data_IF_724604402522
#
_entry.id   IF_724604402522
#
_cell.length_a   1.000
_cell.length_b   1.000
_cell.length_c   1.000
_cell.angle_alpha   90.00
_cell.angle_beta   90.00
_cell.angle_gamma   90.00
#
_symmetry.space_group_name_H-M   'P 1'
#
loop_
_entity.id
_entity.type
_entity.pdbx_description
1 polymer ?
#
# COMPACT_ATOMS: atom_id res chain seq x y z
N UNK A 1 0.28 -18.40 4.13
CA UNK A 1 1.16 -17.65 4.57
C UNK A 1 1.47 -17.69 5.64
N UNK A 2 2.31 -18.24 6.47
CA UNK A 2 3.00 -18.13 7.98
C UNK A 2 3.80 -16.88 8.36
N UNK A 3 3.00 -16.41 9.63
CA UNK A 3 3.77 -15.72 10.50
C UNK A 3 5.27 -15.20 10.20
N UNK A 4 6.12 -16.64 10.12
CA UNK A 4 7.67 -16.78 10.05
C UNK A 4 8.21 -16.32 8.76
N UNK A 5 7.52 -16.24 7.77
CA UNK A 5 8.16 -15.62 6.57
C UNK A 5 9.10 -15.21 6.48
N UNK A 6 8.22 -13.75 7.04
CA UNK A 6 8.34 -12.51 6.53
C UNK A 6 9.45 -11.66 7.57
N UNK A 7 10.61 -11.25 7.43
CA UNK A 7 11.64 -10.85 7.82
C UNK A 7 11.10 -9.43 8.98
N UNK A 8 10.08 -8.67 8.64
CA UNK A 8 10.02 -7.34 9.25
C UNK A 8 7.95 -7.86 9.59
N UNK A 9 7.81 -7.64 11.15
CA UNK A 9 6.94 -7.10 11.16
C UNK A 9 5.71 -6.01 10.22
N UNK A 10 6.84 -4.64 10.60
CA UNK A 10 6.44 -3.10 9.90
C UNK A 10 7.42 -2.97 9.04
N UNK A 11 6.57 -2.46 8.01
CA UNK A 11 7.56 -1.77 7.33
C UNK A 11 6.91 0.03 6.93
N UNK A 12 7.81 0.97 7.23
CA UNK A 12 7.86 2.28 7.21
C UNK A 12 7.66 2.86 5.69
N UNK A 13 6.68 2.86 5.21
CA UNK A 13 7.19 3.42 3.20
C UNK A 13 6.33 4.76 3.32
N UNK A 14 7.41 5.55 2.71
CA UNK A 14 7.27 6.98 2.69
C UNK A 14 8.59 7.95 3.96
N UNK A 15 9.30 6.64 4.74
CA UNK A 15 10.05 7.37 5.69
C UNK A 15 10.52 8.42 5.63
N UNK A 16 11.40 9.16 4.30
CA UNK A 16 12.07 10.57 4.41
C UNK A 16 10.98 11.43 4.20
N UNK A 17 9.77 11.16 3.84
CA UNK A 17 9.06 12.59 4.06
C UNK A 17 8.61 13.34 5.35
N UNK A 18 7.69 14.10 5.68
CA UNK A 18 7.64 15.13 6.96
C UNK A 18 7.19 14.04 7.62
N UNK A 19 6.14 13.76 7.73
CA UNK A 19 5.13 12.53 8.84
C UNK A 19 6.07 11.48 8.65
N UNK A 20 6.70 11.04 7.82
CA UNK A 20 7.44 9.15 7.86
C UNK A 20 8.98 9.99 8.48
N UNK A 21 9.04 10.82 8.90
CA UNK A 21 10.60 10.94 9.60
C UNK A 21 9.69 11.60 11.21
N UNK A 22 8.67 11.98 11.54
CA UNK A 22 8.59 12.19 12.51
C UNK A 22 7.87 10.50 13.15
N UNK A 23 7.33 9.84 12.31
CA UNK A 23 7.23 8.73 12.80
C UNK A 23 8.71 7.37 13.00
N UNK A 24 9.26 7.83 12.23
CA UNK A 24 10.50 6.74 12.12
C UNK A 24 11.14 7.05 13.26
N UNK A 25 11.61 8.60 13.97
CA UNK A 25 11.73 8.72 15.26
C UNK A 25 11.32 8.32 16.38
N UNK A 26 9.46 8.37 15.91
CA UNK A 26 8.89 8.04 17.18
C UNK A 26 8.81 6.04 17.31
N UNK A 27 9.31 5.62 16.36
CA UNK A 27 8.91 4.11 15.89
C UNK A 27 10.58 3.33 16.88
N UNK A 28 11.94 4.41 16.62
CA UNK A 28 12.65 4.18 17.12
C UNK A 28 13.03 4.87 18.76
N UNK A 29 12.57 5.32 18.80
CA UNK A 29 12.09 5.53 20.17
C UNK A 29 11.60 4.69 21.37
N UNK A 30 10.05 4.17 20.78
CA UNK A 30 9.17 3.75 21.49
C UNK A 30 8.73 2.20 21.25
N UNK A 31 9.65 1.94 20.07
CA UNK A 31 9.21 0.23 19.14
C UNK A 31 9.12 -0.82 20.78
N UNK A 32 8.79 -1.60 21.21
CA UNK A 32 8.98 -2.42 21.78
C UNK A 32 10.00 -3.83 21.60
N UNK A 33 10.71 -4.31 22.54
CA UNK A 33 11.85 -4.76 22.16
C UNK A 33 11.47 -5.71 21.36
N UNK A 34 12.27 -6.33 20.00
CA UNK A 34 11.79 -7.70 19.63
C UNK A 34 11.23 -7.15 17.79
N UNK A 35 10.56 -5.98 18.29
CA UNK A 35 10.07 -5.10 16.71
C UNK A 35 10.97 -5.44 15.83
N UNK A 36 10.55 -6.46 14.44
CA UNK A 36 11.67 -6.29 13.47
C UNK A 36 10.88 -5.46 12.14
N UNK A 37 11.77 -4.17 12.43
CA UNK A 37 11.08 -3.07 11.38
C UNK A 37 11.98 -2.63 9.87
N UNK A 38 11.84 -2.44 9.18
CA UNK A 38 12.31 -1.28 8.52
C UNK A 38 11.59 0.13 8.06
N UNK A 39 12.71 1.19 7.23
CA UNK A 39 11.91 2.01 6.52
C UNK A 39 12.07 2.02 5.13
N UNK A 40 11.55 2.26 4.13
CA UNK A 40 11.25 2.07 2.74
C UNK A 40 10.89 3.55 2.19
N UNK A 41 11.45 3.65 0.83
CA UNK A 41 11.14 5.03 0.12
C UNK A 41 12.41 4.75 -1.32
N UNK A 42 12.01 5.80 -1.76
CA UNK A 42 12.48 5.67 -2.76
C UNK A 42 14.08 6.50 -3.26
N UNK A 43 14.72 7.20 -2.73
CA UNK A 43 16.18 7.01 -2.41
C UNK A 43 16.70 6.58 -1.47
N UNK A 44 17.80 5.31 -1.66
CA UNK A 44 18.57 4.69 -0.47
C UNK A 44 19.99 5.84 0.27
N UNK A 45 19.89 6.76 -0.38
CA UNK A 45 20.33 7.58 0.78
C UNK A 45 20.19 8.55 1.64
N UNK A 46 19.17 9.01 1.32
CA UNK A 46 17.68 9.94 2.40
C UNK A 46 18.01 8.78 2.91
N UNK A 47 17.70 7.83 2.82
CA UNK A 47 17.06 6.18 3.90
C UNK A 47 18.26 6.23 4.88
N UNK A 48 19.50 5.95 3.87
CA UNK A 48 20.62 5.68 4.95
C UNK A 48 20.67 6.60 6.28
N UNK A 49 20.78 7.85 5.76
CA UNK A 49 20.88 9.35 6.42
C UNK A 49 20.00 9.59 7.59
N UNK A 50 18.90 8.80 7.19
CA UNK A 50 17.40 9.12 8.46
C UNK A 50 17.98 7.88 9.58
N UNK A 51 18.46 6.04 9.09
CA UNK A 51 18.75 5.83 9.77
C UNK A 51 19.84 5.77 10.84
N UNK A 52 20.75 6.20 10.44
CA UNK A 52 21.80 6.74 11.14
C UNK A 52 22.17 7.92 11.99
N UNK A 53 20.54 8.63 12.07
CA UNK A 53 20.11 9.82 12.85
C UNK A 53 19.02 8.96 14.03
N UNK A 54 18.59 7.87 13.57
CA UNK A 54 17.69 7.19 14.56
C UNK A 54 18.35 6.15 15.60
N UNK A 55 18.05 6.10 16.78
CA UNK A 55 18.32 5.46 17.66
C UNK A 55 18.25 4.08 17.62
N UNK A 56 19.03 3.27 17.27
CA UNK A 56 19.67 1.99 17.23
C UNK A 56 19.27 1.63 15.89
N UNK A 57 19.50 2.34 14.82
CA UNK A 57 19.27 2.69 13.11
C UNK A 57 20.11 1.24 12.71
N UNK A 58 21.22 0.76 13.12
CA UNK A 58 21.91 -0.31 13.03
C UNK A 58 20.96 -1.51 12.38
N UNK A 59 19.86 -1.89 13.89
CA UNK A 59 19.31 -2.91 13.84
C UNK A 59 18.17 -2.03 12.58
N UNK A 60 17.57 -1.52 12.10
CA UNK A 60 16.82 -0.82 11.37
C UNK A 60 17.14 -1.16 10.14
N UNK A 61 15.87 -1.92 9.28
CA UNK A 61 15.93 -2.19 8.19
C UNK A 61 15.72 -1.43 7.49
N UNK A 62 16.32 -1.71 5.80
CA UNK A 62 16.17 -0.40 4.54
C UNK A 62 15.82 -1.46 3.52
N UNK A 63 14.25 -0.44 2.93
CA UNK A 63 13.69 -1.36 1.80
C UNK A 63 13.89 0.27 0.66
N UNK A 64 14.40 -0.30 0.00
CA UNK A 64 13.88 0.64 -1.62
C UNK A 64 12.68 0.30 -2.29
N UNK A 65 12.13 0.84 -2.28
CA UNK A 65 10.49 0.74 -3.21
C UNK A 65 10.04 2.45 -3.82
N UNK A 66 9.58 2.23 -4.89
CA UNK A 66 8.79 3.04 -5.61
C UNK A 66 7.59 2.90 -5.80
N UNK A 67 6.49 3.83 -5.78
CA UNK A 67 5.20 3.88 -6.52
C UNK A 67 4.68 3.60 -7.79
N UNK A 68 5.80 4.12 -8.45
CA UNK A 68 5.86 4.21 -9.57
C UNK A 68 6.46 2.30 -10.59
N UNK A 69 6.79 1.74 -9.39
CA UNK A 69 7.53 0.03 -10.16
C UNK A 69 6.92 -0.69 -9.05
N UNK A 70 5.51 -1.12 -9.70
CA UNK A 70 4.51 -2.42 -8.99
C UNK A 70 5.40 -3.55 -8.47
N UNK A 71 6.87 -3.55 -9.36
CA UNK A 71 7.66 -4.93 -9.05
C UNK A 71 8.11 -4.86 -7.33
N UNK A 72 8.54 -3.46 -7.67
CA UNK A 72 9.47 -2.99 -5.54
C UNK A 72 8.39 -2.88 -5.10
N UNK A 73 7.00 -2.67 -4.86
CA UNK A 73 6.33 -2.51 -3.91
C UNK A 73 5.28 -3.91 -3.92
N UNK A 74 5.29 -4.88 -5.14
CA UNK A 74 5.49 -6.61 -4.21
C UNK A 74 6.43 -7.35 -3.40
N UNK A 75 7.83 -6.30 -3.81
CA UNK A 75 8.79 -7.20 -3.23
C UNK A 75 8.61 -6.47 -2.01
N UNK A 76 8.34 -5.45 -1.91
CA UNK A 76 8.29 -4.78 -0.26
C UNK A 76 7.07 -5.66 0.37
N UNK A 77 6.25 -5.46 -0.02
CA UNK A 77 4.97 -6.27 0.63
C UNK A 77 5.14 -7.70 0.81
N UNK A 78 5.73 -8.52 0.33
CA UNK A 78 6.62 -9.94 0.10
C UNK A 78 7.06 -9.86 1.98
N UNK A 79 7.81 -8.88 2.29
CA UNK A 79 8.82 -8.81 3.32
C UNK A 79 7.95 -8.26 4.45
N UNK A 80 7.04 -7.57 4.28
CA UNK A 80 6.34 -6.98 5.50
C UNK A 80 5.28 -7.46 6.08
N UNK A 81 5.21 -7.86 7.40
CA UNK A 81 3.85 -8.36 7.74
C UNK A 81 2.77 -7.09 7.52
N UNK A 82 3.08 -5.82 8.05
CA UNK A 82 2.70 -4.67 7.47
C UNK A 82 3.27 -3.49 7.38
N UNK A 83 2.48 -2.83 6.20
CA UNK A 83 2.80 -1.73 5.77
C UNK A 83 2.39 -0.38 5.97
N UNK A 84 3.28 0.40 6.74
CA UNK A 84 2.10 1.68 7.20
C UNK A 84 3.00 2.72 6.03
N UNK A 85 1.88 3.18 5.28
CA UNK A 85 2.50 4.37 4.12
C UNK A 85 2.51 5.94 4.88
N UNK A 86 3.11 6.50 4.65
CA UNK A 86 2.96 8.19 4.33
C UNK A 86 3.24 8.83 2.95
N UNK A 87 3.61 7.67 2.44
CA UNK A 87 2.94 8.40 0.64
C UNK A 87 2.00 9.48 0.20
N UNK A 88 1.74 10.31 0.11
CA UNK A 88 0.70 10.96 -0.10
C UNK A 88 0.75 11.37 -2.01
N UNK A 89 -0.40 11.60 -2.28
CA UNK A 89 -2.30 11.29 -1.93
C UNK A 89 -3.05 10.18 -3.17
N UNK A 90 -3.20 9.05 -2.50
CA UNK A 90 -3.77 8.23 -3.64
C UNK A 90 -4.79 8.46 -4.78
N UNK A 91 -4.71 9.82 -4.90
CA UNK A 91 -6.34 10.84 -6.33
C UNK A 91 -5.46 10.14 -7.45
N UNK A 92 -3.94 9.73 -7.80
CA UNK A 92 -4.03 9.48 -9.10
C UNK A 92 -4.50 7.87 -9.79
N UNK A 93 -5.02 6.98 -8.75
CA UNK A 93 -5.87 5.80 -9.06
C UNK A 93 -6.93 5.83 -8.97
N UNK A 94 -7.72 7.09 -9.83
CA UNK A 94 -9.24 7.14 -9.86
C UNK A 94 -8.93 7.06 -11.49
N UNK A 95 -8.08 7.01 -12.35
CA UNK A 95 -8.93 6.73 -13.68
C UNK A 95 -8.05 5.69 -14.55
N UNK A 96 -8.60 4.48 -14.28
CA UNK A 96 -8.13 3.34 -14.88
C UNK A 96 -8.83 2.17 -14.72
N UNK A 97 -10.30 2.49 -14.04
CA UNK A 97 -11.44 1.61 -15.00
C UNK A 97 -12.22 2.03 -15.77
N UNK A 98 -12.14 1.53 -17.13
CA UNK A 98 -12.15 1.54 -18.32
C UNK A 98 -13.78 1.34 -17.93
N UNK A 99 -15.23 1.56 -17.81
CA UNK A 99 -16.22 0.40 -17.42
C UNK A 99 -16.37 -0.51 -18.19
N UNK A 100 -16.70 -1.84 -18.11
CA UNK A 100 -16.70 -2.71 -19.22
C UNK A 100 -17.46 -2.36 -20.17
N UNK A 101 -17.31 -2.74 -21.54
CA UNK A 101 -18.49 -2.46 -22.86
C UNK A 101 -19.34 -3.35 -22.15
N UNK A 102 -20.51 -2.70 -22.45
CA UNK A 102 -21.78 -2.59 -22.59
C UNK A 102 -21.99 -3.72 -23.85
N UNK A 103 -22.09 -4.83 -23.80
CA UNK A 103 -23.08 -5.74 -24.83
C UNK A 103 -24.27 -4.91 -25.04
N UNK A 104 -24.50 -4.79 -26.37
CA UNK A 104 -25.88 -4.41 -26.62
C UNK A 104 -27.18 -5.22 -26.30
N UNK A 105 -27.87 -4.93 -25.79
CA UNK A 105 -29.17 -6.30 -25.14
C UNK A 105 -30.53 -5.81 -26.01
N UNK A 106 -30.83 -7.15 -26.61
CA UNK A 106 -31.57 -7.43 -27.13
C UNK A 106 -32.66 -6.08 -26.80
N UNK A 107 -33.34 -6.06 -28.12
CA UNK A 107 -34.57 -5.33 -28.01
C UNK A 107 -35.82 -6.36 -27.84
N UNK A 108 -36.70 -6.27 -26.38
CA UNK A 108 -37.46 -6.99 -26.21
C UNK A 108 -38.89 -6.22 -26.40
N UNK A 109 -39.37 -6.96 -27.79
CA UNK A 109 -40.67 -6.47 -27.75
C UNK A 109 -42.20 -6.46 -26.82
N UNK A 110 -42.66 -5.56 -26.86
CA UNK A 110 -43.68 -5.00 -25.56
C UNK A 110 -45.09 -5.92 -26.41
N UNK A 111 -45.77 -6.90 -26.39
CA UNK A 111 -46.98 -7.28 -26.57
C UNK A 111 -47.83 -6.73 -25.71
N UNK A 112 -48.44 -6.12 -26.28
CA UNK A 112 -49.69 -5.39 -25.47
C UNK A 112 -50.51 -6.37 -24.24
N UNK A 113 -51.29 -6.49 -23.00
CA UNK A 113 -51.86 -7.04 -22.50
C UNK A 113 -53.07 -6.72 -22.84
N UNK A 114 -53.96 -7.31 -22.59
CA UNK A 114 -55.60 -7.16 -23.50
C UNK A 114 -56.46 -7.63 -21.94
N UNK A 115 -57.08 -6.47 -21.43
CA UNK A 115 -57.34 -6.61 -19.67
C UNK A 115 -59.10 -7.09 -19.66
N UNK A 116 -59.29 -8.18 -20.93
CA UNK A 116 -60.89 -8.23 -20.82
C UNK A 116 -60.86 -10.18 -20.76
N UNK A 117 -59.71 -10.94 -19.86
CA UNK A 117 -60.12 -11.93 -19.44
C UNK A 117 -60.55 -11.99 -18.24
N UNK A 118 -61.13 -11.42 -17.25
CA UNK A 118 -61.69 -12.09 -16.54
C UNK A 118 -63.40 -11.75 -16.12
N UNK A 119 -63.98 -12.53 -16.56
CA UNK A 119 -65.21 -13.33 -16.13
C UNK A 119 -65.45 -14.51 -16.81
#
# INVERSE_FOLDING_TARGET
MNRADRPYDIVLFGATGFVGTLTAEYLAARAPAGLRWAIAGRGTERLERLRERLPGGAEIGLLRADVSDPASLRALAERARVVATTVGPMWSTARSSSPPARTPGRTMSTSRVNPSSWT
#
